data_IF_227666278584
#
_entry.id   IF_227666278584
#
_cell.length_a   1.000
_cell.length_b   1.000
_cell.length_c   1.000
_cell.angle_alpha   90.00
_cell.angle_beta   90.00
_cell.angle_gamma   90.00
#
_symmetry.space_group_name_H-M   'P 1'
#
loop_
_entity.id
_entity.type
_entity.pdbx_description
1 polymer ?
#
# COMPACT_ATOMS: atom_id res chain seq x y z
N UNK A 1 8.50 6.09 15.05
CA UNK A 1 7.81 4.85 14.32
C UNK A 1 6.98 5.37 12.74
N UNK A 2 6.51 7.22 12.96
CA UNK A 2 6.53 7.85 12.01
C UNK A 2 7.29 7.91 11.05
N UNK A 3 8.88 7.54 11.11
CA UNK A 3 9.96 7.46 10.26
C UNK A 3 9.84 6.51 9.56
N UNK A 4 9.39 5.63 9.83
CA UNK A 4 9.52 4.15 9.30
C UNK A 4 8.23 3.95 8.36
N UNK A 5 7.03 4.53 9.22
CA UNK A 5 5.77 4.15 8.23
C UNK A 5 5.93 5.60 6.95
N UNK A 6 6.72 6.38 7.07
CA UNK A 6 6.61 7.22 6.08
C UNK A 6 7.58 6.66 5.16
N UNK A 7 8.94 6.05 5.74
CA UNK A 7 10.07 5.90 4.39
C UNK A 7 9.20 3.81 3.68
N UNK A 8 8.06 3.22 4.99
CA UNK A 8 7.41 2.02 3.97
C UNK A 8 6.14 2.78 3.25
N UNK A 9 5.58 3.99 2.93
CA UNK A 9 4.74 4.68 2.26
C UNK A 9 5.48 4.91 1.09
N UNK A 10 6.94 5.01 0.98
CA UNK A 10 8.12 5.71 0.18
C UNK A 10 7.88 4.49 -0.71
N UNK A 11 8.61 3.56 0.03
CA UNK A 11 8.79 2.08 -0.85
C UNK A 11 8.03 1.72 -1.77
N UNK A 12 6.76 1.90 -1.20
CA UNK A 12 5.67 1.62 -1.90
C UNK A 12 5.16 1.86 -3.12
N UNK A 13 5.12 3.32 -2.56
CA UNK A 13 4.86 4.38 -3.85
C UNK A 13 5.76 4.09 -5.00
N UNK A 14 6.92 3.78 -4.85
CA UNK A 14 7.74 3.76 -5.63
C UNK A 14 7.59 2.63 -6.30
N UNK A 15 7.21 1.07 -5.64
CA UNK A 15 7.25 -0.01 -6.65
C UNK A 15 6.35 0.17 -7.25
N UNK A 16 5.03 1.43 -6.74
CA UNK A 16 3.75 1.03 -7.49
C UNK A 16 4.44 2.04 -8.82
N UNK A 17 4.75 3.67 -8.81
CA UNK A 17 5.64 4.22 -9.94
C UNK A 17 5.92 3.45 -11.25
N UNK A 18 6.87 2.49 -10.61
CA UNK A 18 7.45 1.48 -11.45
C UNK A 18 6.42 0.61 -12.15
N UNK A 19 5.55 0.16 -11.85
CA UNK A 19 4.20 -0.41 -12.39
C UNK A 19 3.66 0.17 -13.38
N UNK A 20 3.43 1.44 -12.46
CA UNK A 20 2.47 2.31 -13.68
C UNK A 20 3.51 3.12 -15.04
N UNK A 21 4.73 3.37 -14.83
CA UNK A 21 5.96 3.37 -15.63
C UNK A 21 5.68 1.63 -17.06
N UNK A 22 5.88 1.26 -16.15
CA UNK A 22 5.70 -0.04 -17.18
C UNK A 22 4.24 -0.05 -17.91
N UNK A 23 3.45 0.69 -17.34
CA UNK A 23 2.12 0.30 -18.20
C UNK A 23 2.39 1.59 -19.28
N UNK A 24 2.77 3.34 -19.20
CA UNK A 24 3.02 3.76 -19.83
C UNK A 24 3.91 3.77 -20.90
N UNK A 25 5.12 2.59 -20.81
CA UNK A 25 5.80 2.65 -22.17
C UNK A 25 5.88 1.69 -22.83
N UNK A 26 5.49 2.05 -24.01
CA UNK A 26 4.83 0.80 -25.04
C UNK A 26 5.98 -0.22 -25.26
N UNK A 27 7.10 0.17 -25.25
CA UNK A 27 8.33 -1.01 -24.75
C UNK A 27 8.63 -1.90 -23.79
N UNK A 28 7.57 -1.31 -22.62
CA UNK A 28 7.65 -2.55 -20.84
C UNK A 28 6.46 -3.52 -21.51
N UNK A 29 5.42 -3.21 -22.46
CA UNK A 29 4.42 -4.01 -22.37
C UNK A 29 4.53 -4.79 -23.80
N UNK A 30 4.35 -5.95 -23.91
CA UNK A 30 3.80 -6.88 -25.32
C UNK A 30 2.83 -6.20 -26.33
N UNK A 31 2.85 -5.79 -27.30
CA UNK A 31 1.88 -5.48 -28.42
C UNK A 31 0.47 -5.88 -28.42
N UNK A 32 -0.49 -5.08 -28.64
CA UNK A 32 -2.15 -5.60 -28.12
C UNK A 32 -2.26 -6.71 -29.20
N UNK A 33 -2.76 -7.96 -28.65
CA UNK A 33 -3.16 -9.23 -29.89
C UNK A 33 -4.68 -8.70 -29.98
N UNK A 34 -4.89 -8.73 -31.03
CA UNK A 34 -6.39 -9.35 -31.35
C UNK A 34 -6.43 -10.31 -31.32
N UNK A 35 -7.64 -11.16 -30.97
CA UNK A 35 -7.56 -12.14 -30.26
C UNK A 35 -8.06 -13.08 -31.66
N UNK A 36 -8.25 -12.97 -33.12
CA UNK A 36 -8.48 -12.97 -34.56
C UNK A 36 -7.28 -13.38 -34.70
N UNK A 37 -5.99 -13.22 -34.29
CA UNK A 37 -4.74 -13.89 -34.46
C UNK A 37 -4.30 -14.35 -33.78
N UNK A 38 -4.19 -16.43 -34.58
CA UNK A 38 -3.29 -17.00 -33.38
C UNK A 38 -2.04 -16.84 -33.11
N UNK A 39 -1.46 -15.60 -33.56
CA UNK A 39 0.28 -14.98 -33.71
C UNK A 39 0.25 -14.38 -32.53
N UNK A 40 -0.01 -14.20 -31.30
CA UNK A 40 0.41 -13.26 -30.50
C UNK A 40 2.04 -13.44 -30.74
N UNK A 41 2.88 -12.00 -30.24
CA UNK A 41 4.43 -12.30 -29.79
C UNK A 41 4.09 -12.17 -28.29
N UNK A 42 5.13 -13.53 -27.71
CA UNK A 42 5.53 -13.85 -26.73
C UNK A 42 6.45 -12.52 -25.59
N UNK A 43 5.78 -12.24 -24.37
CA UNK A 43 6.46 -11.32 -23.44
C UNK A 43 7.90 -11.47 -23.80
N UNK A 44 8.39 -10.58 -23.98
CA UNK A 44 10.00 -10.85 -23.99
C UNK A 44 10.89 -11.14 -22.01
N UNK A 45 12.20 -11.62 -21.61
CA UNK A 45 11.99 -11.74 -20.56
C UNK A 45 12.49 -10.40 -19.48
N UNK A 46 12.97 -9.68 -20.65
CA UNK A 46 13.11 -7.98 -19.86
C UNK A 46 12.11 -7.29 -19.69
N UNK A 47 10.47 -7.31 -20.17
CA UNK A 47 9.46 -7.18 -19.76
C UNK A 47 8.87 -7.51 -18.54
N UNK A 48 9.41 -8.84 -18.98
CA UNK A 48 8.62 -9.93 -17.15
C UNK A 48 9.71 -9.90 -16.47
N UNK A 49 11.27 -9.59 -16.27
CA UNK A 49 12.01 -9.10 -15.08
C UNK A 49 11.49 -7.79 -14.28
N UNK A 50 11.19 -7.03 -15.46
CA UNK A 50 10.40 -5.57 -14.79
C UNK A 50 8.96 -5.75 -14.09
N UNK A 51 8.50 -6.28 -14.63
CA UNK A 51 7.52 -6.65 -13.92
C UNK A 51 7.39 -7.24 -12.45
N UNK A 52 7.73 -8.56 -12.08
CA UNK A 52 8.31 -8.84 -11.28
C UNK A 52 9.00 -7.63 -10.24
N UNK A 53 9.93 -7.17 -10.62
CA UNK A 53 10.59 -6.17 -9.71
C UNK A 53 9.61 -5.38 -9.03
N UNK A 54 8.41 -5.17 -9.90
CA UNK A 54 7.94 -4.04 -9.44
C UNK A 54 6.98 -4.49 -8.38
N UNK A 55 6.40 -5.76 -8.46
CA UNK A 55 5.65 -6.87 -8.06
C UNK A 55 6.19 -7.35 -6.31
N UNK A 56 7.92 -7.29 -6.52
CA UNK A 56 8.55 -7.35 -5.78
C UNK A 56 8.68 -6.33 -4.74
N UNK A 57 8.73 -5.04 -4.99
CA UNK A 57 9.11 -4.06 -4.30
C UNK A 57 7.80 -3.69 -3.60
N UNK A 58 6.95 -4.10 -4.32
CA UNK A 58 5.22 -3.76 -3.81
C UNK A 58 4.85 -4.50 -3.00
N UNK A 59 5.24 -6.10 -2.92
CA UNK A 59 5.03 -6.98 -1.70
C UNK A 59 5.76 -6.41 -0.49
N UNK A 60 6.90 -6.20 -0.84
CA UNK A 60 7.93 -5.61 0.42
C UNK A 60 7.15 -4.04 1.18
N UNK A 61 6.73 -3.67 0.37
CA UNK A 61 6.16 -2.38 0.72
C UNK A 61 4.66 -2.54 1.78
N UNK A 62 4.08 -3.33 1.03
CA UNK A 62 2.73 -3.29 1.30
C UNK A 62 2.82 -4.22 2.71
N UNK A 63 3.82 -5.61 2.97
CA UNK A 63 3.74 -5.98 4.10
C UNK A 63 4.29 -5.34 5.46
N UNK A 64 4.95 -4.28 5.15
CA UNK A 64 5.32 -3.53 6.24
C UNK A 64 4.20 -1.93 6.63
N UNK A 65 3.49 -1.71 5.79
CA UNK A 65 2.95 -0.20 6.25
C UNK A 65 1.77 -1.02 7.33
N UNK A 66 0.96 -1.79 6.46
CA UNK A 66 -0.61 -2.67 7.25
C UNK A 66 -0.17 -2.51 9.33
N UNK A 67 0.52 -3.47 9.27
CA UNK A 67 1.03 -3.70 10.74
C UNK A 67 1.77 -2.86 11.18
N UNK A 68 2.16 -1.65 10.82
CA UNK A 68 2.73 -0.69 11.26
C UNK A 68 2.28 0.87 11.92
N UNK A 69 1.33 0.94 10.78
CA UNK A 69 0.07 2.31 10.11
C UNK A 69 -0.97 1.50 11.50
N UNK A 70 -1.36 0.32 11.65
CA UNK A 70 -2.16 -0.23 12.92
C UNK A 70 -1.57 -0.59 14.37
N UNK A 71 -0.61 -0.66 14.71
CA UNK A 71 -0.07 -0.17 15.75
C UNK A 71 0.14 1.33 15.74
N UNK A 72 0.71 1.81 15.19
CA UNK A 72 1.20 3.77 15.37
C UNK A 72 -0.38 4.13 15.80
N UNK A 73 -1.88 3.65 15.17
CA UNK A 73 -3.15 4.13 15.14
C UNK A 73 -3.44 4.06 16.53
N UNK A 74 -3.26 2.76 16.94
CA UNK A 74 -3.43 2.27 18.13
C UNK A 74 -2.75 2.90 19.74
N UNK A 75 -1.37 3.23 19.29
CA UNK A 75 -0.58 3.99 19.95
C UNK A 75 -0.94 5.56 20.33
N UNK A 76 -1.82 6.08 19.32
CA UNK A 76 -2.27 7.35 19.59
C UNK A 76 -3.84 7.12 20.44
N UNK A 77 -4.94 6.18 20.39
CA UNK A 77 -5.84 6.07 21.24
C UNK A 77 -5.89 5.33 22.59
N UNK A 78 -4.24 4.66 22.78
CA UNK A 78 -3.54 4.02 24.01
C UNK A 78 -3.82 5.33 25.14
N UNK A 79 -4.84 5.07 26.28
CA UNK A 79 -4.31 6.54 27.22
C UNK A 79 -4.43 5.20 28.04
N UNK A 80 -3.21 5.47 28.84
CA UNK A 80 -3.02 4.24 30.12
C UNK A 80 -3.96 4.41 31.28
N UNK A 81 -4.36 6.28 31.62
CA UNK A 81 -5.04 6.50 33.05
C UNK A 81 -6.57 6.84 32.62
N UNK A 82 -7.40 6.02 31.16
CA UNK A 82 -8.38 6.29 31.43
C UNK A 82 -9.35 4.56 31.09
N UNK A 83 -9.93 4.63 32.38
CA UNK A 83 -10.49 3.09 32.70
C UNK A 83 -11.74 2.36 31.28
N UNK A 84 -11.82 3.97 30.13
CA UNK A 84 -12.62 3.19 29.18
C UNK A 84 -11.91 3.09 27.92
N UNK A 85 -10.14 2.94 28.02
CA UNK A 85 -9.10 2.86 27.33
C UNK A 85 -9.53 1.82 26.27
N UNK A 86 -9.74 0.76 27.01
CA UNK A 86 -10.27 -0.87 26.11
C UNK A 86 -10.89 -0.66 24.91
N UNK A 87 -12.73 0.08 25.75
CA UNK A 87 -13.63 -0.25 24.61
C UNK A 87 -13.55 1.17 23.30
N UNK A 88 -12.74 1.92 23.62
CA UNK A 88 -12.08 3.20 22.76
C UNK A 88 -11.27 2.12 21.61
N UNK A 89 -10.13 1.65 22.13
CA UNK A 89 -9.28 0.94 21.41
C UNK A 89 -9.84 -0.41 20.48
N UNK A 90 -11.63 -1.07 21.29
CA UNK A 90 -11.78 -1.78 20.52
C UNK A 90 -12.63 -0.95 19.48
N UNK A 91 -13.33 -0.23 19.77
CA UNK A 91 -14.32 0.15 18.78
C UNK A 91 -13.38 1.11 17.55
N UNK A 92 -12.18 1.59 17.77
CA UNK A 92 -11.12 1.95 16.65
C UNK A 92 -10.89 0.55 16.01
N UNK A 93 -10.18 -0.32 16.33
CA UNK A 93 -10.34 -1.46 15.70
C UNK A 93 -11.46 -1.91 14.69
N UNK A 94 -12.71 -2.30 15.60
CA UNK A 94 -14.36 -2.45 14.44
C UNK A 94 -14.07 -1.49 13.61
N UNK A 95 -13.98 0.07 13.71
CA UNK A 95 -13.97 0.15 12.80
C UNK A 95 -13.19 0.48 11.60
N UNK A 96 -11.44 0.52 11.81
CA UNK A 96 -10.47 0.16 11.04
C UNK A 96 -10.98 -0.90 9.90
N UNK A 97 -11.41 -2.23 10.44
CA UNK A 97 -12.13 -3.36 10.13
C UNK A 97 -12.93 -3.11 8.87
N UNK A 98 -13.88 -2.65 9.46
CA UNK A 98 -15.18 -2.28 8.84
C UNK A 98 -14.90 -1.45 7.52
N UNK A 99 -13.72 -0.28 7.68
CA UNK A 99 -13.52 0.58 7.11
C UNK A 99 -12.40 0.04 5.57
N UNK A 100 -11.78 -1.02 6.19
CA UNK A 100 -10.89 -1.87 5.11
C UNK A 100 -11.55 -2.76 4.39
N UNK A 101 -12.96 -3.42 4.93
CA UNK A 101 -13.81 -4.08 3.91
C UNK A 101 -14.58 -3.28 2.70
N UNK A 102 -15.20 -2.35 3.74
CA UNK A 102 -15.70 -1.41 2.35
C UNK A 102 -14.51 -0.86 1.56
N UNK A 103 -13.45 -0.42 1.35
CA UNK A 103 -12.66 -0.21 0.63
C UNK A 103 -11.97 -1.57 -0.32
N UNK A 104 -11.82 -2.49 0.15
CA UNK A 104 -11.89 -3.71 -0.63
C UNK A 104 -12.83 -3.60 -1.61
N UNK A 105 -14.23 -3.87 -1.25
CA UNK A 105 -15.21 -4.04 -2.25
C UNK A 105 -15.15 -2.78 -3.58
N UNK A 106 -15.35 -1.60 -2.75
CA UNK A 106 -14.53 -0.31 -3.95
C UNK A 106 -14.08 -0.72 -4.80
N UNK A 107 -12.31 -1.34 -4.10
CA UNK A 107 -11.22 -1.25 -5.12
C UNK A 107 -11.77 -2.29 -6.14
N UNK A 108 -12.59 -3.53 -6.05
CA UNK A 108 -12.46 -4.76 -6.92
C UNK A 108 -13.64 -4.47 -7.63
N UNK A 109 -14.41 -3.53 -7.44
CA UNK A 109 -15.55 -2.88 -8.46
C UNK A 109 -14.81 -1.73 -9.09
N UNK A 110 -14.90 -0.74 -8.28
CA UNK A 110 -14.55 0.69 -9.37
C UNK A 110 -13.04 0.19 -10.08
N UNK A 111 -11.63 0.11 -9.50
CA UNK A 111 -10.81 0.04 -10.12
C UNK A 111 -10.70 -0.96 -11.12
N UNK A 112 -11.47 -2.87 -10.97
CA UNK A 112 -11.50 -2.93 -11.72
C UNK A 112 -11.92 -2.27 -13.20
N UNK A 113 -13.08 -1.96 -13.08
CA UNK A 113 -13.82 -1.00 -14.10
C UNK A 113 -13.21 0.17 -15.20
N UNK A 114 -12.34 0.77 -13.92
CA UNK A 114 -11.62 1.94 -14.47
C UNK A 114 -10.43 0.89 -14.87
N UNK A 115 -9.55 0.00 -14.97
CA UNK A 115 -8.55 -0.96 -15.68
C UNK A 115 -9.55 -1.48 -16.81
N UNK A 116 -10.65 -1.89 -17.09
CA UNK A 116 -10.92 -2.98 -18.51
C UNK A 116 -11.37 -1.76 -19.24
N UNK A 117 -12.19 -0.37 -18.55
CA UNK A 117 -12.73 0.50 -20.03
C UNK A 117 -11.62 1.34 -20.27
N UNK A 118 -10.75 1.73 -19.24
CA UNK A 118 -9.99 3.25 -19.73
C UNK A 118 -8.14 2.92 -19.30
N UNK A 119 -8.10 1.65 -19.32
CA UNK A 119 -6.84 0.68 -19.68
C UNK A 119 -6.58 0.79 -18.26
N UNK A 120 -4.54 0.19 -18.30
CA UNK A 120 -3.99 -0.25 -17.29
C UNK A 120 -3.79 1.00 -16.83
N UNK A 121 -2.93 2.20 -17.87
CA UNK A 121 -2.33 3.40 -17.42
C UNK A 121 -3.12 3.90 -16.40
N UNK A 122 -4.22 4.12 -16.75
CA UNK A 122 -5.40 5.08 -15.75
C UNK A 122 -6.03 3.90 -14.45
N UNK A 123 -5.54 3.01 -14.72
CA UNK A 123 -6.26 2.23 -13.65
C UNK A 123 -4.84 2.09 -12.52
N UNK A 124 -3.50 2.35 -13.07
CA UNK A 124 -2.86 2.18 -11.96
C UNK A 124 -1.97 3.52 -11.79
N UNK A 125 -2.45 4.62 -12.14
CA UNK A 125 -2.92 6.34 -11.74
C UNK A 125 -2.93 6.05 -10.76
N UNK A 126 -4.60 6.16 -10.63
CA UNK A 126 -5.57 6.36 -9.50
C UNK A 126 -5.01 5.49 -8.26
N UNK A 127 -4.44 4.72 -7.87
CA UNK A 127 -3.87 4.10 -6.71
C UNK A 127 -2.54 5.03 -6.25
N UNK A 128 -1.75 5.56 -7.23
CA UNK A 128 -0.46 6.21 -7.08
C UNK A 128 -1.11 7.61 -6.31
N UNK A 129 -1.68 8.49 -7.17
CA UNK A 129 -2.55 9.86 -6.54
C UNK A 129 -2.75 9.68 -4.96
N UNK A 130 -3.91 8.37 -4.91
CA UNK A 130 -4.46 8.34 -3.59
C UNK A 130 -3.49 7.82 -2.71
N UNK A 131 -1.92 7.39 -2.26
CA UNK A 131 -1.10 7.42 -1.92
C UNK A 131 -0.19 8.41 -1.32
N UNK A 132 0.02 9.23 -2.59
CA UNK A 132 0.82 10.24 -2.59
C UNK A 132 -0.05 11.54 -1.82
N UNK A 133 -1.37 11.52 -2.20
CA UNK A 133 -1.97 11.99 -1.07
C UNK A 133 -2.72 12.07 0.37
N UNK A 134 -2.57 10.30 0.81
CA UNK A 134 -2.35 9.90 2.06
C UNK A 134 -1.27 10.52 2.62
N UNK A 135 -0.19 10.46 2.40
CA UNK A 135 1.31 10.60 2.28
C UNK A 135 1.34 11.84 2.93
N UNK A 136 1.30 13.14 2.10
CA UNK A 136 1.16 14.50 2.24
C UNK A 136 -0.02 14.66 3.37
N UNK A 137 -0.72 14.27 3.90
CA UNK A 137 -2.12 13.90 5.26
C UNK A 137 -1.54 13.96 6.26
N UNK A 138 -0.80 12.59 6.07
CA UNK A 138 0.48 11.99 7.20
C UNK A 138 1.00 12.73 7.77
N UNK A 139 1.89 13.83 6.32
CA UNK A 139 3.08 14.31 7.36
C UNK A 139 2.32 15.79 7.56
N UNK A 140 1.09 16.43 7.04
CA UNK A 140 1.04 17.46 7.80
C UNK A 140 -0.05 17.27 9.02
N UNK A 141 -0.28 16.22 9.39
CA UNK A 141 -0.79 15.64 10.71
C UNK A 141 0.75 15.15 11.97
N UNK A 142 1.78 15.53 11.26
CA UNK A 142 2.61 14.70 12.13
C UNK A 142 2.77 15.82 12.99
N UNK A 143 2.69 16.69 13.64
CA UNK A 143 2.96 17.44 14.74
C UNK A 143 1.87 17.15 16.35
N UNK A 144 0.75 16.20 15.57
CA UNK A 144 -0.53 16.21 16.12
C UNK A 144 -0.86 15.19 16.94
N UNK A 145 0.31 14.13 16.12
CA UNK A 145 0.59 12.56 16.67
C UNK A 145 1.69 12.96 17.99
N UNK A 146 0.75 11.73 18.66
CA UNK A 146 2.24 11.14 19.66
C UNK A 146 2.84 10.42 19.53
N UNK A 147 4.20 11.00 19.88
CA UNK A 147 5.39 10.31 19.60
C UNK A 147 5.94 9.27 20.45
N UNK A 148 5.52 8.17 20.17
CA UNK A 148 6.11 7.11 21.31
C UNK A 148 7.69 6.44 20.58
N UNK A 149 7.93 6.34 22.25
CA UNK A 149 9.66 6.26 22.20
C UNK A 149 10.20 5.22 21.63
N UNK A 150 10.67 4.67 20.54
CA UNK A 150 11.04 3.77 19.89
C UNK A 150 11.80 2.39 21.24
N UNK A 151 11.35 1.72 21.22
CA UNK A 151 11.43 0.41 22.63
C UNK A 151 12.31 -0.53 22.01
N UNK A 152 13.26 -0.35 22.53
CA UNK A 152 14.42 -0.87 22.16
C UNK A 152 15.12 -2.71 21.67
N UNK A 153 13.96 -3.31 22.78
CA UNK A 153 13.63 -4.37 22.80
C UNK A 153 13.41 -5.69 21.72
N UNK A 154 12.58 -5.27 21.03
CA UNK A 154 12.06 -6.22 19.94
C UNK A 154 12.97 -7.20 19.27
N UNK A 155 14.12 -6.93 19.14
CA UNK A 155 14.72 -7.87 18.42
C UNK A 155 15.12 -8.89 19.45
N UNK A 156 14.72 -9.04 20.76
CA UNK A 156 15.17 -9.66 22.00
C UNK A 156 14.32 -10.54 22.37
N UNK A 157 13.04 -10.42 22.31
CA UNK A 157 11.95 -11.22 22.19
C UNK A 157 12.11 -12.16 21.52
N UNK A 158 12.72 -12.12 20.18
CA UNK A 158 12.56 -13.07 19.11
C UNK A 158 13.51 -14.43 18.74
N UNK A 159 14.71 -13.46 19.80
CA UNK A 159 16.03 -14.94 20.14
C UNK A 159 15.75 -15.35 21.62
N UNK A 160 14.50 -14.90 22.41
CA UNK A 160 14.04 -15.96 23.49
C UNK A 160 13.38 -16.93 23.43
N UNK A 161 12.50 -17.36 21.81
CA UNK A 161 12.11 -18.32 21.99
C UNK A 161 12.35 -18.95 20.88
#
# INVERSE_FOLDING_TARGET
MEEKITSIHWQNTQGMAVLWLTAILPGARPPHCDQDSDICAKSRPDQLALLFSSFALMAIGAGGIRPCSLAFGADQFDTPNNPKNESILQSFFNWYYASVGISVLISVTVIIYIQTEAGWVVGFGVPVVVMLLSTILFLLGSKLYVKVKANKSLMVGFLKL
#
